data_IF_263693539549
#
_entry.id   IF_263693539549
#
_cell.length_a   1.000
_cell.length_b   1.000
_cell.length_c   1.000
_cell.angle_alpha   90.00
_cell.angle_beta   90.00
_cell.angle_gamma   90.00
#
_symmetry.space_group_name_H-M   'P 1'
#
loop_
_entity.id
_entity.type
_entity.pdbx_description
1 polymer ?
#
# COMPACT_ATOMS: atom_id res chain seq x y z
N UNK A 1 -17.36 5.17 -0.18
CA UNK A 1 -16.79 6.19 -0.46
C UNK A 1 -15.66 6.68 1.15
N UNK A 2 -16.28 6.22 2.54
CA UNK A 2 -15.46 6.20 3.02
C UNK A 2 -14.23 6.04 3.63
N UNK A 3 -14.11 4.62 2.82
CA UNK A 3 -12.85 4.20 2.61
C UNK A 3 -11.74 5.05 2.23
N UNK A 4 -12.38 5.15 0.51
CA UNK A 4 -11.48 6.29 -0.11
C UNK A 4 -10.96 7.11 0.59
N UNK A 5 -11.87 8.41 0.84
CA UNK A 5 -11.56 9.27 1.88
C UNK A 5 -10.48 8.96 3.00
N UNK A 6 -10.36 7.75 3.71
CA UNK A 6 -9.50 7.67 4.87
C UNK A 6 -8.09 7.47 3.94
N UNK A 7 -8.22 6.38 3.28
CA UNK A 7 -7.20 6.37 2.43
C UNK A 7 -6.48 7.30 1.72
N UNK A 8 -7.18 8.18 1.28
CA UNK A 8 -6.72 9.21 0.13
C UNK A 8 -5.67 10.25 1.42
N UNK A 9 -6.48 10.20 2.68
CA UNK A 9 -6.27 11.54 3.80
C UNK A 9 -5.23 10.69 4.30
N UNK A 10 -5.09 9.71 4.32
CA UNK A 10 -4.09 9.14 5.07
C UNK A 10 -2.44 8.87 4.56
N UNK A 11 -2.36 8.85 3.07
CA UNK A 11 -1.85 8.63 1.72
C UNK A 11 -1.20 10.25 2.11
N UNK A 12 -2.09 10.99 2.51
CA UNK A 12 -1.26 12.32 2.31
C UNK A 12 -0.80 13.20 3.60
N UNK A 13 -1.27 12.24 4.48
CA UNK A 13 -0.36 12.46 5.90
C UNK A 13 1.02 11.55 5.88
N UNK A 14 0.65 10.59 5.54
CA UNK A 14 2.23 9.77 5.08
C UNK A 14 3.25 10.57 4.30
N UNK A 15 2.85 11.31 2.88
CA UNK A 15 4.03 12.01 2.36
C UNK A 15 3.87 13.24 3.62
N UNK A 16 3.34 14.26 4.17
CA UNK A 16 3.41 15.21 5.05
C UNK A 16 4.50 15.39 6.05
N UNK A 17 4.63 14.08 6.70
CA UNK A 17 5.50 13.66 7.92
C UNK A 17 7.07 12.81 7.60
N UNK A 18 7.10 12.36 6.24
CA UNK A 18 7.89 11.24 5.62
C UNK A 18 9.46 12.08 6.44
N UNK A 19 10.21 11.14 7.09
CA UNK A 19 11.35 11.88 7.61
C UNK A 19 12.25 11.66 6.38
N UNK A 20 12.85 12.85 6.72
CA UNK A 20 14.12 13.17 5.90
C UNK A 20 15.59 12.08 5.85
N UNK A 21 15.81 11.39 7.24
CA UNK A 21 17.02 10.27 7.72
C UNK A 21 16.19 8.95 7.58
N UNK A 22 17.34 8.16 6.75
CA UNK A 22 17.32 6.76 6.55
C UNK A 22 16.88 5.91 7.39
N UNK A 23 17.55 5.95 8.91
CA UNK A 23 17.13 5.11 9.99
C UNK A 23 15.64 5.32 9.82
N UNK A 24 15.31 6.23 10.25
CA UNK A 24 13.68 6.26 10.76
C UNK A 24 12.29 5.87 9.52
N UNK A 25 12.92 6.14 8.60
CA UNK A 25 11.98 5.86 7.11
C UNK A 25 11.70 4.59 7.37
N UNK A 26 12.51 2.89 7.67
CA UNK A 26 12.24 1.71 7.69
C UNK A 26 11.23 1.87 8.53
N UNK A 27 11.23 2.20 9.97
CA UNK A 27 10.20 2.39 11.57
C UNK A 27 9.33 3.25 10.93
N UNK A 28 9.28 4.27 9.85
CA UNK A 28 7.82 4.96 9.69
C UNK A 28 7.11 4.14 8.51
N UNK A 29 7.74 3.76 7.36
CA UNK A 29 7.24 2.27 6.53
C UNK A 29 6.55 1.66 7.31
N UNK A 30 7.04 0.54 8.17
CA UNK A 30 6.42 -0.52 8.78
C UNK A 30 5.24 0.30 9.85
N UNK A 31 5.12 1.54 10.72
CA UNK A 31 4.22 1.88 11.36
C UNK A 31 3.11 1.92 10.41
N UNK A 32 3.24 2.38 8.78
CA UNK A 32 2.00 2.52 7.95
C UNK A 32 1.35 1.42 7.47
N UNK A 33 2.14 0.05 7.16
CA UNK A 33 1.98 -0.69 6.68
C UNK A 33 1.07 -1.37 7.65
N UNK A 34 1.21 -1.29 9.11
CA UNK A 34 0.71 -2.18 10.19
C UNK A 34 -0.62 -1.46 10.06
N UNK A 35 -0.43 0.02 10.30
CA UNK A 35 -1.64 0.69 10.58
C UNK A 35 -2.86 0.45 9.40
N UNK A 36 -2.47 0.34 8.05
CA UNK A 36 -3.55 0.10 6.69
C UNK A 36 -3.98 -1.40 7.08
N UNK A 37 -2.81 -2.41 7.41
CA UNK A 37 -3.38 -3.46 7.67
C UNK A 37 -4.34 -3.98 8.15
N UNK A 38 -4.21 -3.26 10.00
CA UNK A 38 -5.37 -3.16 10.96
C UNK A 38 -6.76 -2.82 10.36
N UNK A 39 -6.79 -1.42 9.94
CA UNK A 39 -7.52 -0.68 9.28
C UNK A 39 -8.23 -1.49 8.31
N UNK A 40 -7.95 -1.77 7.60
CA UNK A 40 -8.08 -3.38 6.51
C UNK A 40 -8.80 -4.23 7.33
N UNK A 41 -8.10 -5.09 8.18
CA UNK A 41 -8.74 -6.24 9.28
C UNK A 41 -10.24 -5.63 9.67
N UNK A 42 -10.37 -4.13 9.90
CA UNK A 42 -11.58 -3.98 10.84
C UNK A 42 -12.38 -3.70 10.30
N UNK A 43 -12.05 -3.47 8.74
CA UNK A 43 -13.18 -3.43 7.50
C UNK A 43 -13.76 -4.63 6.74
N UNK A 44 -13.06 -5.50 7.07
CA UNK A 44 -13.17 -7.13 6.41
C UNK A 44 -13.92 -7.65 7.69
N UNK A 45 -13.60 -7.17 8.57
CA UNK A 45 -14.94 -7.83 9.99
C UNK A 45 -16.02 -7.14 9.70
N UNK A 46 -16.16 -5.66 9.30
CA UNK A 46 -17.53 -4.85 9.03
C UNK A 46 -18.26 -5.66 7.86
N UNK A 47 -17.98 -6.12 6.96
CA UNK A 47 -18.31 -6.75 5.91
C UNK A 47 -18.20 -5.75 4.90
N UNK A 48 -17.42 -4.77 4.61
CA UNK A 48 -16.88 -3.76 3.67
C UNK A 48 -15.68 -3.87 2.98
N UNK A 49 -15.01 -5.00 2.90
CA UNK A 49 -13.92 -5.08 2.20
C UNK A 49 -14.41 -7.26 2.01
N UNK A 50 -14.13 -7.87 0.52
CA UNK A 50 -14.06 -9.20 0.36
C UNK A 50 -13.01 -9.42 -0.23
N UNK A 51 -12.21 -10.02 0.13
CA UNK A 51 -11.50 -10.88 -0.65
C UNK A 51 -11.57 -11.67 -2.03
N UNK A 52 -11.21 -11.65 -3.29
CA UNK A 52 -11.88 -12.07 -4.20
C UNK A 52 -10.01 -13.20 -5.09
N UNK A 53 -10.51 -14.39 -5.45
CA UNK A 53 -9.76 -15.63 -5.93
C UNK A 53 -8.24 -15.43 -5.12
N UNK A 54 -8.74 -15.92 -4.39
CA UNK A 54 -7.71 -16.36 -2.96
C UNK A 54 -6.21 -15.24 -2.82
N UNK A 55 -6.90 -13.89 -3.05
CA UNK A 55 -6.34 -12.94 -2.10
C UNK A 55 -6.32 -13.43 -0.49
N UNK A 56 -5.51 -12.49 0.09
CA UNK A 56 -6.24 -12.59 1.62
C UNK A 56 -5.82 -11.41 2.35
N UNK A 57 -5.32 -11.32 3.54
CA UNK A 57 -4.54 -9.81 4.27
C UNK A 57 -3.42 -9.78 4.33
N UNK A 58 -3.01 -11.12 4.05
CA UNK A 58 -1.31 -11.26 3.78
C UNK A 58 -0.65 -10.61 2.72
N UNK A 59 -1.45 -11.00 1.40
CA UNK A 59 -1.06 -10.56 0.36
C UNK A 59 -1.40 -8.96 0.71
N UNK A 60 -2.45 -8.29 1.25
CA UNK A 60 -2.98 -6.49 1.30
C UNK A 60 -1.51 -6.52 2.14
N UNK A 61 -0.71 -7.02 2.95
CA UNK A 61 0.50 -6.47 3.63
C UNK A 61 1.48 -6.65 2.90
N UNK A 62 1.71 -7.69 1.86
CA UNK A 62 2.77 -7.14 0.88
C UNK A 62 2.48 -6.21 -0.28
N UNK A 63 0.82 -5.75 -0.63
CA UNK A 63 1.06 -4.97 -1.49
C UNK A 63 1.62 -3.67 -0.45
N UNK A 64 0.90 -3.31 0.73
CA UNK A 64 1.63 -2.14 1.10
C UNK A 64 2.73 -2.04 1.65
N UNK A 65 3.76 -2.94 1.58
CA UNK A 65 4.92 -2.71 1.70
C UNK A 65 5.75 -2.49 0.49
N UNK A 66 4.96 -2.59 -0.47
CA UNK A 66 5.66 -1.97 -1.78
C UNK A 66 4.78 -0.40 -2.55
N UNK A 67 3.59 -0.61 -1.79
CA UNK A 67 3.15 0.88 -2.44
C UNK A 67 3.64 1.67 -1.80
N UNK A 68 3.92 1.98 -0.32
CA UNK A 68 4.49 3.19 0.41
C UNK A 68 6.30 3.62 -0.35
N UNK A 69 7.12 2.84 -0.07
CA UNK A 69 8.17 3.39 -0.91
C UNK A 69 8.06 3.64 -2.41
N UNK A 70 6.83 3.08 -3.31
CA UNK A 70 6.36 3.62 -4.71
C UNK A 70 5.90 5.08 -4.04
N UNK A 71 4.78 5.01 -3.27
CA UNK A 71 4.56 6.53 -2.98
C UNK A 71 5.46 7.40 -3.16
N UNK A 72 6.06 7.22 -1.94
CA UNK A 72 7.44 8.21 -1.87
C UNK A 72 7.81 8.57 -3.11
N UNK A 73 8.01 7.59 -3.44
CA UNK A 73 9.46 7.57 -4.64
C UNK A 73 8.43 8.37 -6.03
N UNK A 74 7.04 7.88 -6.10
CA UNK A 74 6.22 8.71 -7.25
C UNK A 74 6.19 10.26 -6.80
N UNK A 75 6.57 10.58 -5.59
CA UNK A 75 6.48 12.27 -5.05
C UNK A 75 7.62 12.63 -5.30
N UNK A 76 8.68 12.13 -5.21
CA UNK A 76 9.97 12.42 -6.03
C UNK A 76 9.94 12.38 -7.73
N UNK A 77 10.09 11.40 -7.73
CA UNK A 77 10.19 11.05 -9.59
C UNK A 77 9.06 10.04 -10.53
N UNK A 78 7.96 10.32 -10.62
CA UNK A 78 6.91 10.02 -11.04
C UNK A 78 6.67 9.05 -12.32
N UNK A 79 7.93 9.24 -12.87
CA UNK A 79 8.20 8.32 -14.33
C UNK A 79 8.98 7.23 -13.69
N UNK A 80 9.74 7.05 -12.79
CA UNK A 80 10.46 6.51 -12.17
C UNK A 80 9.64 4.90 -11.59
N UNK A 81 9.03 5.79 -10.79
CA UNK A 81 7.76 5.09 -9.83
C UNK A 81 6.55 4.33 -10.72
N UNK A 82 6.13 4.59 -11.84
CA UNK A 82 5.38 4.26 -12.82
C UNK A 82 6.46 3.60 -13.60
N UNK A 83 7.17 3.56 -13.99
CA UNK A 83 8.07 2.35 -14.38
C UNK A 83 8.07 0.94 -14.01
N UNK A 84 8.61 1.36 -12.57
CA UNK A 84 8.70 0.14 -11.68
C UNK A 84 7.47 -0.47 -11.01
N UNK A 85 6.37 0.20 -11.50
CA UNK A 85 4.94 -0.21 -10.86
C UNK A 85 4.42 -1.32 -12.20
N UNK A 86 5.18 -1.09 -12.78
CA UNK A 86 4.48 -2.15 -13.96
C UNK A 86 5.06 -3.52 -13.99
N UNK A 87 6.45 -4.03 -13.07
CA UNK A 87 6.84 -5.17 -13.17
C UNK A 87 5.84 -5.72 -12.13
N UNK A 88 6.03 -5.00 -10.97
CA UNK A 88 5.23 -5.59 -10.12
C UNK A 88 2.97 -5.99 -10.07
N UNK A 89 2.69 -5.26 -10.54
CA UNK A 89 1.65 -5.47 -10.90
C UNK A 89 1.11 -6.83 -12.32
N UNK A 90 2.20 -6.78 -13.31
CA UNK A 90 2.44 -7.88 -13.29
C UNK A 90 2.58 -9.11 -12.76
N UNK A 91 3.30 -9.18 -11.70
CA UNK A 91 4.11 -9.90 -11.25
C UNK A 91 2.66 -10.53 -10.42
N UNK A 92 1.88 -9.62 -9.50
CA UNK A 92 1.13 -9.86 -8.92
C UNK A 92 -0.37 -10.49 -9.69
N UNK A 93 -0.83 -10.08 -11.55
CA UNK A 93 -1.44 -10.60 -12.00
C UNK A 93 -1.14 -12.31 -12.43
N UNK A 94 0.17 -12.62 -12.37
CA UNK A 94 0.52 -13.57 -12.47
C UNK A 94 0.16 -14.28 -11.46
N UNK A 95 0.07 -13.77 -10.33
CA UNK A 95 0.09 -15.30 -8.98
C UNK A 95 -1.35 -15.32 -9.36
N UNK A 96 -1.88 -14.65 -9.31
CA UNK A 96 -3.45 -14.78 -9.25
C UNK A 96 -4.02 -15.14 -10.51
N UNK A 97 -3.32 -15.42 -11.09
CA UNK A 97 -4.01 -16.32 -12.44
C UNK A 97 -4.55 -15.34 -13.37
N UNK A 98 -4.42 -14.19 -13.59
CA UNK A 98 -5.06 -13.44 -14.49
C UNK A 98 -4.63 -13.98 -16.19
N UNK A 99 -3.49 -14.39 -16.03
CA UNK A 99 -2.97 -14.62 -17.60
C UNK A 99 -3.17 -16.26 -17.28
#
# INVERSE_FOLDING_TARGET
MIIFILQGSMTLLFLSYHPTSWRPILLYWSFWVILFSLIEYIFYLADRIDYFKGWNIVWSIFFYIIMYPMLYLHYKKPLVALLLSIPFTFGFMWIFGYF
#
